data_IF_771010479568
#
_entry.id   IF_771010479568
#
_cell.length_a   1.000
_cell.length_b   1.000
_cell.length_c   1.000
_cell.angle_alpha   90.00
_cell.angle_beta   90.00
_cell.angle_gamma   90.00
#
_symmetry.space_group_name_H-M   'P 1'
#
loop_
_entity.id
_entity.type
_entity.pdbx_description
1 polymer ?
#
# COMPACT_ATOMS: atom_id res chain seq x y z
N UNK A 1 -4.12 -11.68 -8.09
CA UNK A 1 -2.67 -10.60 -7.56
C UNK A 1 -2.50 -10.72 -6.51
N UNK A 2 -1.59 -10.23 -6.11
CA UNK A 2 -1.20 -9.44 -4.42
C UNK A 2 -2.09 -8.71 -3.64
N UNK A 3 -1.66 -8.45 -2.91
CA UNK A 3 -2.27 -7.63 -1.70
C UNK A 3 -1.69 -6.90 -0.28
N UNK A 4 -1.63 -5.72 -0.42
CA UNK A 4 -1.49 -5.37 0.97
C UNK A 4 -2.62 -4.64 1.50
N UNK A 5 -2.13 -4.18 2.77
CA UNK A 5 -3.01 -3.26 4.01
C UNK A 5 -2.37 -2.49 4.49
N UNK A 6 -2.48 -1.17 4.89
CA UNK A 6 -2.17 -0.39 5.74
C UNK A 6 -3.19 0.02 6.92
N UNK A 7 -2.99 -0.40 8.01
CA UNK A 7 -3.85 -0.15 9.39
C UNK A 7 -4.13 2.31 9.01
N UNK A 8 -5.37 2.23 9.79
CA UNK A 8 -5.24 3.98 9.72
C UNK A 8 -4.09 4.65 10.23
N UNK A 9 -3.41 5.78 9.89
CA UNK A 9 -2.15 6.57 10.15
C UNK A 9 -0.89 5.58 10.32
N UNK A 10 -0.68 5.10 9.55
CA UNK A 10 0.38 4.21 9.61
C UNK A 10 1.35 4.64 8.25
N UNK A 11 2.51 5.50 8.40
CA UNK A 11 3.03 5.76 6.86
C UNK A 11 3.42 4.70 5.88
N UNK A 12 3.10 4.69 5.04
CA UNK A 12 4.06 3.78 3.77
C UNK A 12 4.25 4.91 2.91
N UNK A 13 5.20 3.78 1.79
CA UNK A 13 5.61 4.41 0.39
C UNK A 13 5.21 3.31 -0.53
N UNK A 14 5.01 3.07 -1.69
CA UNK A 14 4.77 2.58 -3.09
C UNK A 14 6.37 2.86 -3.87
N UNK A 15 6.75 1.91 -4.11
CA UNK A 15 8.20 2.24 -4.90
C UNK A 15 8.00 1.10 -6.82
N UNK A 16 7.84 1.54 -7.66
CA UNK A 16 7.99 0.00 -8.05
C UNK A 16 9.50 -0.18 -8.79
N UNK A 17 9.33 -1.90 -8.72
CA UNK A 17 10.17 -2.61 -9.20
C UNK A 17 10.98 -2.79 -10.77
N UNK A 18 11.92 -2.74 -10.88
CA UNK A 18 12.68 -2.61 -12.47
C UNK A 18 12.39 -4.23 -13.18
N UNK A 19 11.46 -4.87 -12.66
CA UNK A 19 10.92 -6.17 -12.72
C UNK A 19 10.31 -6.09 -14.39
N UNK A 20 9.58 -5.40 -14.41
CA UNK A 20 8.79 -5.00 -16.16
C UNK A 20 9.46 -3.69 -16.65
N UNK A 21 9.52 -3.07 -17.79
CA UNK A 21 9.70 -2.43 -18.86
C UNK A 21 8.52 -0.93 -18.18
N UNK A 22 7.35 -1.53 -17.83
CA UNK A 22 5.99 -0.48 -17.49
C UNK A 22 5.81 -0.32 -16.22
N UNK A 23 6.63 -0.90 -14.82
CA UNK A 23 6.62 -0.80 -13.66
C UNK A 23 5.27 -1.65 -13.01
N UNK A 24 4.99 -1.00 -12.10
CA UNK A 24 3.36 -1.56 -11.37
C UNK A 24 2.27 -0.65 -11.39
N UNK A 25 1.15 -1.18 -11.82
CA UNK A 25 -0.14 -1.19 -11.65
C UNK A 25 -0.71 -1.61 -11.01
N UNK A 26 -1.83 -0.70 -10.33
CA UNK A 26 -2.33 -1.30 -9.08
C UNK A 26 -4.00 -0.88 -8.84
N UNK A 27 -4.99 -1.20 -7.70
CA UNK A 27 -5.90 -0.82 -7.40
C UNK A 27 -6.22 0.02 -6.17
N UNK A 28 -6.14 0.78 -5.64
CA UNK A 28 -6.10 0.84 -3.90
C UNK A 28 -7.77 1.04 -3.75
N UNK A 29 -7.94 0.36 -2.31
CA UNK A 29 -9.58 0.83 -2.03
C UNK A 29 -9.43 1.17 -0.62
N UNK A 30 -9.81 2.60 -0.12
CA UNK A 30 -9.96 2.90 0.92
C UNK A 30 -10.92 2.77 1.75
N UNK A 31 -11.36 2.69 3.52
CA UNK A 31 -12.75 2.71 3.60
C UNK A 31 -13.11 3.67 4.33
N UNK A 32 -13.31 4.21 3.64
CA UNK A 32 -14.12 5.60 3.41
C UNK A 32 -14.46 6.80 2.05
N UNK A 33 -15.97 6.71 1.82
CA UNK A 33 -16.30 6.66 0.45
C UNK A 33 -15.83 8.28 -0.18
N UNK A 34 -15.65 8.56 1.08
CA UNK A 34 -15.21 11.06 0.81
C UNK A 34 -13.47 10.93 0.64
N UNK A 35 -12.95 9.33 0.46
CA UNK A 35 -11.40 10.16 0.10
C UNK A 35 -10.64 10.56 -1.07
N UNK A 36 -9.75 11.41 -0.94
CA UNK A 36 -9.30 12.17 -2.05
C UNK A 36 -8.08 11.47 -2.26
N UNK A 37 -7.36 11.13 -3.28
CA UNK A 37 -5.89 11.39 -3.07
C UNK A 37 -5.13 12.03 -2.94
N UNK A 38 -5.53 13.22 -3.29
CA UNK A 38 -4.81 14.78 -3.32
C UNK A 38 -4.94 15.27 -1.62
N UNK A 39 -5.63 14.54 -0.79
CA UNK A 39 -5.90 14.39 0.74
C UNK A 39 -5.10 13.99 1.97
N UNK A 40 -4.38 13.51 1.16
CA UNK A 40 -2.90 12.26 1.74
C UNK A 40 -1.94 13.27 2.44
N UNK A 41 -1.54 13.06 3.53
CA UNK A 41 -0.22 13.32 4.18
C UNK A 41 0.79 12.96 3.91
N UNK A 42 1.81 14.02 3.14
CA UNK A 42 2.90 13.28 2.28
C UNK A 42 4.04 14.47 3.25
N UNK A 43 5.07 13.34 3.31
CA UNK A 43 6.40 13.88 4.02
C UNK A 43 7.21 15.32 3.65
N UNK A 44 6.97 15.43 2.45
CA UNK A 44 7.90 16.52 1.59
C UNK A 44 6.98 17.45 1.76
N UNK A 45 5.62 17.10 2.08
CA UNK A 45 4.49 18.77 1.81
C UNK A 45 4.29 19.16 3.16
N UNK A 46 4.11 17.78 4.62
CA UNK A 46 4.41 18.50 5.95
C UNK A 46 5.74 19.31 6.29
N UNK A 47 6.93 18.88 5.98
CA UNK A 47 8.08 19.78 6.14
C UNK A 47 8.47 20.86 5.42
N UNK A 48 7.62 20.98 4.52
CA UNK A 48 7.25 22.02 3.78
C UNK A 48 6.72 23.34 4.56
N UNK A 49 5.54 22.94 4.95
CA UNK A 49 5.32 23.70 6.06
C UNK A 49 5.34 23.61 7.25
N UNK A 50 6.60 23.23 7.61
CA UNK A 50 7.37 23.32 9.14
C UNK A 50 8.53 24.10 9.12
N UNK A 51 8.30 25.31 10.04
CA UNK A 51 9.96 26.39 9.97
C UNK A 51 10.75 25.50 9.90
N UNK A 52 11.81 25.81 9.44
CA UNK A 52 12.80 25.13 9.21
C UNK A 52 13.96 25.03 10.54
N UNK A 53 13.68 26.14 10.88
CA UNK A 53 14.42 25.91 12.66
C UNK A 53 13.77 25.03 13.82
N UNK A 54 11.95 24.67 14.04
CA UNK A 54 11.63 23.64 14.24
C UNK A 54 12.09 22.64 13.59
N UNK A 55 12.14 21.99 12.25
CA UNK A 55 13.16 20.95 12.03
C UNK A 55 14.56 20.33 12.76
N UNK A 56 14.91 21.53 12.47
CA UNK A 56 16.80 21.33 12.78
C UNK A 56 16.73 21.04 14.86
N UNK A 57 15.99 21.18 15.31
CA UNK A 57 15.80 21.14 16.43
C UNK A 57 15.01 19.86 16.65
N UNK A 58 14.37 19.59 16.11
CA UNK A 58 13.43 18.00 16.18
C UNK A 58 15.05 16.72 15.88
N UNK A 59 15.66 17.38 14.63
CA UNK A 59 16.73 16.19 14.23
C UNK A 59 18.35 16.72 15.52
N UNK A 60 17.74 17.65 16.00
CA UNK A 60 19.46 17.70 16.21
C UNK A 60 20.46 18.04 15.69
N UNK A 61 19.97 18.61 14.24
CA UNK A 61 20.85 19.38 13.36
C UNK A 61 21.21 20.59 13.02
N UNK A 62 22.31 21.33 12.66
CA UNK A 62 22.60 22.44 12.34
C UNK A 62 21.23 22.56 10.99
N UNK A 63 20.73 24.06 11.00
CA UNK A 63 19.64 24.90 10.28
C UNK A 63 19.94 24.14 8.73
N UNK A 64 21.72 24.38 8.35
CA UNK A 64 21.84 24.51 7.33
C UNK A 64 21.66 23.07 6.43
N UNK A 65 21.47 21.92 6.84
CA UNK A 65 21.58 20.78 6.98
C UNK A 65 19.91 20.27 5.85
N UNK A 66 19.12 21.39 6.24
CA UNK A 66 17.69 21.62 5.67
C UNK A 66 17.48 22.77 4.79
N UNK A 67 18.77 23.19 3.76
CA UNK A 67 18.61 23.93 2.73
C UNK A 67 18.08 23.68 1.38
N UNK A 68 18.09 22.53 1.24
CA UNK A 68 17.81 21.41 -0.14
C UNK A 68 15.87 20.83 0.41
N UNK A 69 15.28 21.22 1.04
CA UNK A 69 14.22 20.48 1.65
C UNK A 69 13.35 21.12 0.33
N UNK A 70 12.44 19.65 -0.06
CA UNK A 70 11.67 20.53 -0.94
C UNK A 70 10.48 21.19 -1.16
N UNK A 71 10.15 22.31 -1.54
CA UNK A 71 9.14 23.10 -1.21
C UNK A 71 7.94 22.84 -1.69
N UNK A 72 7.65 21.80 -2.02
CA UNK A 72 6.83 21.39 -2.28
C UNK A 72 6.51 19.79 -2.27
N UNK A 73 5.18 19.24 -1.81
CA UNK A 73 5.31 17.67 -2.36
C UNK A 73 5.78 17.51 -3.30
N UNK A 74 6.07 15.50 -2.99
CA UNK A 74 6.48 14.92 -3.78
C UNK A 74 5.80 13.60 -4.12
N UNK A 75 4.67 14.02 -5.00
CA UNK A 75 3.56 13.05 -4.79
C UNK A 75 4.15 11.51 -5.54
N UNK A 76 4.00 11.44 -6.84
CA UNK A 76 4.54 10.78 -7.76
C UNK A 76 6.03 11.26 -8.93
N UNK A 77 7.22 10.44 -8.07
CA UNK A 77 8.21 10.75 -9.16
C UNK A 77 9.58 9.92 -9.25
N UNK A 78 10.24 9.77 -10.45
CA UNK A 78 11.14 9.24 -10.81
C UNK A 78 11.90 8.58 -9.58
N UNK A 79 12.43 7.45 -9.51
CA UNK A 79 13.31 6.94 -8.52
C UNK A 79 14.43 5.93 -9.21
N UNK A 80 15.45 5.69 -9.01
CA UNK A 80 15.92 4.76 -9.71
C UNK A 80 15.70 3.43 -8.54
N UNK A 81 15.54 2.09 -9.49
CA UNK A 81 14.80 0.77 -8.67
C UNK A 81 15.52 0.72 -7.65
N UNK A 82 14.78 0.04 -6.43
CA UNK A 82 15.58 -0.49 -4.93
C UNK A 82 16.36 -1.45 -5.46
N UNK A 83 17.56 -1.71 -4.16
CA UNK A 83 17.56 -3.02 -4.15
C UNK A 83 16.65 -4.59 -4.72
N UNK A 84 17.60 -5.26 -5.32
CA UNK A 84 17.18 -6.62 -5.48
C UNK A 84 16.60 -7.18 -4.33
N UNK A 85 17.58 -7.47 -3.18
CA UNK A 85 17.57 -8.00 -2.01
C UNK A 85 16.80 -6.26 -0.63
N UNK A 86 15.44 -6.52 -0.34
CA UNK A 86 14.99 -5.42 0.44
C UNK A 86 15.53 -6.12 1.81
N UNK A 87 16.15 -6.33 2.09
CA UNK A 87 17.04 -6.41 3.33
C UNK A 87 18.39 -5.57 3.28
N UNK A 88 19.05 -4.94 1.99
CA UNK A 88 19.93 -4.29 1.66
C UNK A 88 19.84 -2.67 1.81
N UNK A 89 18.45 -2.66 1.73
CA UNK A 89 17.74 -1.12 2.04
C UNK A 89 17.08 -0.79 3.42
N UNK A 90 17.00 -2.11 4.39
CA UNK A 90 16.42 -2.46 5.59
C UNK A 90 17.25 -0.97 6.51
N UNK A 91 16.98 0.12 7.03
CA UNK A 91 17.51 0.88 8.08
C UNK A 91 16.87 0.10 9.62
N UNK A 92 16.17 -0.17 9.32
CA UNK A 92 15.36 -0.99 10.53
C UNK A 92 14.53 -2.08 10.76
N UNK A 93 14.77 -3.31 11.16
CA UNK A 93 14.55 -4.49 11.02
C UNK A 93 12.92 -4.68 11.29
N UNK A 94 12.17 -5.11 10.34
CA UNK A 94 11.03 -5.05 10.39
C UNK A 94 10.49 -6.56 11.54
N UNK A 95 10.01 -6.07 12.63
CA UNK A 95 9.50 -6.48 13.45
C UNK A 95 7.86 -6.65 13.71
N UNK A 96 7.17 -6.20 12.67
CA UNK A 96 5.89 -6.51 13.18
C UNK A 96 5.30 -7.94 12.94
N UNK A 97 4.43 -8.03 14.30
CA UNK A 97 3.71 -8.70 14.68
C UNK A 97 2.35 -9.66 13.43
N UNK A 98 2.60 -8.77 12.38
CA UNK A 98 1.59 -9.18 11.11
C UNK A 98 1.94 -8.60 10.13
N UNK A 99 2.33 -9.65 9.01
CA UNK A 99 2.61 -8.88 7.71
C UNK A 99 1.53 -8.26 6.75
N UNK A 100 1.96 -7.20 6.70
CA UNK A 100 0.94 -6.01 5.93
C UNK A 100 1.08 -6.21 4.50
N UNK A 101 1.46 -7.54 3.86
CA UNK A 101 1.24 -8.19 2.58
C UNK A 101 1.11 -9.52 2.33
N UNK A 102 0.05 -9.97 1.65
CA UNK A 102 -0.81 -10.97 1.47
C UNK A 102 -0.54 -11.86 0.03
N UNK A 103 -0.09 -12.74 -0.09
CA UNK A 103 0.27 -13.41 -1.41
C UNK A 103 -1.07 -14.23 -2.07
N UNK A 104 -2.31 -13.25 -2.37
CA UNK A 104 -3.58 -13.50 -3.06
C UNK A 104 -3.23 -14.66 -3.93
N UNK A 105 -2.13 -14.21 -4.69
CA UNK A 105 -1.95 -14.91 -6.24
C UNK A 105 -2.06 -16.40 -5.82
N UNK A 106 -1.03 -16.77 -4.75
CA UNK A 106 -0.76 -18.10 -4.13
C UNK A 106 -1.83 -18.57 -3.61
N UNK A 107 -3.08 -18.62 -3.44
CA UNK A 107 -3.99 -18.99 -2.51
C UNK A 107 -4.76 -19.50 -3.67
N UNK A 108 -4.50 -21.33 -3.17
CA UNK A 108 -5.68 -22.07 -3.83
C UNK A 108 -7.01 -21.43 -3.67
N UNK A 109 -7.73 -21.77 -5.39
CA UNK A 109 -8.82 -21.16 -5.57
C UNK A 109 -9.88 -21.92 -5.02
N UNK A 110 -11.52 -21.64 -4.42
CA UNK A 110 -12.27 -22.46 -4.37
C UNK A 110 -13.21 -22.88 -5.85
N UNK A 111 -12.94 -23.76 -6.08
CA UNK A 111 -13.50 -24.43 -7.78
C UNK A 111 -15.22 -24.28 -7.43
N UNK A 112 -15.87 -23.28 -8.53
CA UNK A 112 -17.14 -23.44 -9.14
C UNK A 112 -17.30 -24.38 -10.07
N UNK A 113 -18.93 -24.22 -10.56
CA UNK A 113 -19.23 -24.49 -11.56
C UNK A 113 -19.11 -23.98 -12.55
N UNK A 114 -19.50 -22.23 -12.43
CA UNK A 114 -18.75 -21.46 -13.94
C UNK A 114 -17.25 -20.56 -13.51
N UNK A 115 -16.44 -21.31 -12.21
CA UNK A 115 -15.63 -19.79 -12.55
C UNK A 115 -14.59 -20.22 -11.02
N UNK A 116 -14.01 -19.44 -10.47
CA UNK A 116 -13.28 -19.90 -9.22
C UNK A 116 -13.34 -18.68 -8.10
N UNK A 117 -12.90 -18.72 -7.00
CA UNK A 117 -12.77 -17.81 -6.09
C UNK A 117 -11.93 -17.77 -5.27
N UNK A 118 -11.42 -16.47 -4.68
CA UNK A 118 -10.38 -16.54 -3.71
C UNK A 118 -10.73 -15.39 -2.32
N UNK A 119 -10.63 -15.64 -1.39
CA UNK A 119 -10.97 -14.29 0.02
C UNK A 119 -9.83 -14.41 0.50
N UNK A 120 -9.62 -13.07 1.14
CA UNK A 120 -9.10 -12.54 1.77
C UNK A 120 -9.72 -11.38 2.84
N UNK A 121 -9.85 -12.23 4.25
CA UNK A 121 -10.19 -11.23 4.87
C UNK A 121 -9.36 -11.80 6.81
N UNK A 122 -9.99 -11.15 7.71
CA UNK A 122 -9.44 -11.52 8.68
C UNK A 122 -8.85 -12.36 9.65
N UNK A 123 -9.35 -13.68 9.04
CA UNK A 123 -9.00 -14.51 9.12
C UNK A 123 -8.06 -15.83 8.69
N UNK A 124 -7.83 -15.10 7.20
CA UNK A 124 -6.56 -15.47 6.52
C UNK A 124 -5.55 -14.35 6.42
N UNK A 125 -5.94 -13.19 5.92
CA UNK A 125 -4.93 -11.71 6.13
C UNK A 125 -5.48 -11.26 7.54
N UNK A 126 -4.97 -11.15 8.13
CA UNK A 126 -5.22 -11.06 10.09
C UNK A 126 -5.32 -9.36 10.38
N UNK A 127 -4.67 -8.82 9.55
CA UNK A 127 -4.18 -7.35 9.67
C UNK A 127 -5.53 -6.40 9.30
N UNK A 128 -5.87 -7.18 7.60
CA UNK A 128 -6.86 -6.47 7.00
C UNK A 128 -8.25 -6.14 7.80
N UNK A 129 -8.31 -5.37 8.99
CA UNK A 129 -9.43 -5.41 10.14
C UNK A 129 -11.26 -4.83 9.33
N UNK A 130 -10.46 -4.06 8.27
CA UNK A 130 -11.73 -3.20 7.75
C UNK A 130 -12.55 -3.43 6.62
N UNK A 131 -11.21 -3.85 5.91
CA UNK A 131 -11.63 -4.49 4.31
C UNK A 131 -11.42 -5.37 3.99
N UNK A 132 -12.39 -6.54 3.73
CA UNK A 132 -11.97 -8.05 3.08
C UNK A 132 -12.34 -8.13 1.49
N UNK A 133 -11.91 -9.28 0.85
CA UNK A 133 -11.73 -9.04 -0.40
C UNK A 133 -12.47 -10.59 -1.17
N UNK A 134 -12.73 -10.77 -2.08
CA UNK A 134 -12.78 -11.77 -3.05
C UNK A 134 -12.60 -11.42 -4.33
N UNK A 135 -11.90 -12.48 -5.30
CA UNK A 135 -11.46 -12.28 -6.17
C UNK A 135 -12.36 -13.48 -6.89
N UNK A 136 -13.07 -13.35 -7.99
CA UNK A 136 -13.83 -14.06 -8.50
C UNK A 136 -13.61 -14.21 -9.77
N UNK A 137 -13.72 -15.09 -10.55
CA UNK A 137 -13.30 -15.51 -12.02
C UNK A 137 -14.53 -15.90 -12.33
N UNK A 138 -15.09 -15.57 -13.44
CA UNK A 138 -16.11 -15.78 -14.31
C UNK A 138 -16.51 -16.44 -15.62
N UNK A 139 -16.21 -17.55 -15.80
CA UNK A 139 -15.82 -18.25 -17.24
C UNK A 139 -16.68 -17.60 -18.14
N UNK A 140 -16.86 -17.89 -19.44
CA UNK A 140 -17.47 -17.46 -20.74
C UNK A 140 -19.04 -18.23 -20.63
N UNK A 141 -20.10 -16.96 -20.46
CA UNK A 141 -21.73 -18.07 -20.26
C UNK A 141 -22.13 -18.52 -18.86
N UNK A 142 -20.74 -18.22 -17.34
CA UNK A 142 -21.31 -18.51 -16.47
C UNK A 142 -22.05 -17.07 -15.94
N UNK A 143 -22.27 -17.58 -14.85
CA UNK A 143 -23.29 -16.14 -13.76
C UNK A 143 -22.31 -16.38 -12.11
N UNK A 144 -22.17 -15.69 -11.73
CA UNK A 144 -22.25 -15.52 -10.11
C UNK A 144 -23.70 -15.77 -9.21
N UNK A 145 -24.28 -16.22 -8.88
CA UNK A 145 -25.54 -16.93 -8.19
C UNK A 145 -26.23 -15.32 -7.85
N UNK A 146 -27.58 -15.88 -7.75
CA UNK A 146 -27.97 -14.63 -7.00
C UNK A 146 -27.81 -15.03 -5.42
N UNK A 147 -27.71 -13.47 -4.60
CA UNK A 147 -27.26 -14.13 -3.62
C UNK A 147 -27.73 -12.23 -2.77
N UNK A 148 -26.84 -12.40 -1.62
CA UNK A 148 -27.23 -10.96 -0.70
C UNK A 148 -25.74 -11.07 0.01
N UNK A 149 -25.12 -10.12 0.52
CA UNK A 149 -24.31 -9.81 1.99
C UNK A 149 -25.55 -9.65 3.09
N UNK A 150 -25.46 -10.70 4.20
CA UNK A 150 -26.33 -10.19 5.19
C UNK A 150 -24.95 -9.06 5.88
N UNK A 151 -26.01 -7.77 6.71
CA UNK A 151 -25.92 -7.19 7.82
C UNK A 151 -25.61 -7.81 8.68
#
# INVERSE_FOLDING_TARGET
>A
GDLWYFPPGQPHSIQALNTTTDGAEFLLVFDSGTFSEFDTLQLTDWLAHVPKEVIAKNFQMDISAFDELPKHELYLFPAEPPSENPEDDMVVPNNSPLPYAWALSKVNATQLMGGTVKYADTRTFKISKTISVAEFTVNPGAMRELHWHPT
#
